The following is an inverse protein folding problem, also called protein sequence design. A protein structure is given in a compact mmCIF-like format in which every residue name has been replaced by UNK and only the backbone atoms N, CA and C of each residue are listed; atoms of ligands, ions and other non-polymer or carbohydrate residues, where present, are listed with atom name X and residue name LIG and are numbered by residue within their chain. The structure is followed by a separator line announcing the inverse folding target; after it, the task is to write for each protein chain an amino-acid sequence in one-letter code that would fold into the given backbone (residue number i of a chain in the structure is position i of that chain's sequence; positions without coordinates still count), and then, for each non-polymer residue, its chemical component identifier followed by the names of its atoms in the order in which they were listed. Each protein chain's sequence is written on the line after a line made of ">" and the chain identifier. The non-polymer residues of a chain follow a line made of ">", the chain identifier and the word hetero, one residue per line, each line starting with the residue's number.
data_IF_945263412907
#
_entry.id   IF_945263412907
#
_cell.length_a   1.000
_cell.length_b   1.000
_cell.length_c   1.000
_cell.angle_alpha   90.00
_cell.angle_beta   90.00
_cell.angle_gamma   90.00
#
_symmetry.space_group_name_H-M   'P 1'
#
loop_
_entity.id
_entity.type
_entity.pdbx_description
1 polymer ?
#
# COMPACT_ATOMS: atom_id res chain seq x y z
N UNK A 1 14.42 22.93 -5.73
CA UNK A 1 14.24 21.86 -4.67
C UNK A 1 14.31 20.66 -5.82
N UNK A 2 14.95 20.10 -6.07
CA UNK A 2 15.13 18.60 -6.57
C UNK A 2 13.46 17.63 -7.14
N UNK A 3 13.14 17.72 -7.95
CA UNK A 3 11.64 16.78 -8.08
C UNK A 3 11.85 15.87 -7.85
N UNK A 4 10.88 15.23 -6.52
CA UNK A 4 10.66 13.70 -6.46
C UNK A 4 10.67 12.61 -7.84
N UNK A 5 12.07 11.89 -7.80
CA UNK A 5 12.21 11.32 -9.01
C UNK A 5 11.91 9.76 -8.98
N UNK A 6 11.42 9.70 -7.83
CA UNK A 6 10.78 7.92 -7.39
C UNK A 6 9.37 7.99 -7.14
N UNK A 7 8.53 6.84 -7.28
CA UNK A 7 7.49 6.55 -6.52
C UNK A 7 7.36 5.69 -6.09
N UNK A 8 7.14 5.05 -4.58
CA UNK A 8 6.89 4.26 -4.30
C UNK A 8 5.64 3.99 -3.85
N UNK A 9 4.95 2.52 -4.68
CA UNK A 9 3.81 2.73 -4.13
C UNK A 9 3.67 1.09 -3.03
N UNK A 10 2.99 1.47 -2.35
CA UNK A 10 2.64 0.22 -1.15
C UNK A 10 1.60 -0.59 -1.12
N UNK A 11 1.22 -1.80 -1.80
CA UNK A 11 0.42 -2.54 -0.93
C UNK A 11 0.42 -2.81 0.39
N UNK A 12 -0.77 -3.09 0.95
CA UNK A 12 -1.47 -2.91 2.31
C UNK A 12 -1.49 -4.38 2.94
N UNK A 13 -2.58 -5.14 2.64
CA UNK A 13 -2.48 -6.71 3.28
C UNK A 13 -1.81 -7.44 2.34
N UNK A 14 -0.90 -8.54 3.47
CA UNK A 14 0.17 -9.40 2.55
C UNK A 14 1.36 -8.85 2.29
N UNK A 15 1.33 -7.47 2.35
CA UNK A 15 2.74 -6.81 2.15
C UNK A 15 2.98 -5.85 3.74
N UNK A 16 2.75 -4.82 4.11
CA UNK A 16 2.83 -3.77 4.79
C UNK A 16 2.16 -4.42 6.01
N UNK A 17 1.00 -5.10 6.38
CA UNK A 17 0.43 -5.97 6.91
C UNK A 17 -0.52 -7.19 7.09
N UNK A 18 -0.57 -7.86 7.89
CA UNK A 18 -1.60 -9.50 7.79
C UNK A 18 -2.68 -9.08 8.45
N UNK A 19 -4.13 -9.15 8.42
CA UNK A 19 -5.80 -9.03 8.77
C UNK A 19 -6.08 -10.58 9.14
N UNK A 20 -5.72 -10.87 10.00
CA UNK A 20 -6.24 -12.26 10.85
C UNK A 20 -7.65 -11.99 11.47
N UNK A 21 -8.72 -12.71 11.38
CA UNK A 21 -9.63 -13.32 12.18
C UNK A 21 -9.46 -13.59 13.90
N UNK A 22 -10.71 -13.80 14.35
CA UNK A 22 -10.14 -14.43 15.59
C UNK A 22 -9.81 -16.25 15.72
N UNK A 23 -10.60 -16.42 14.49
CA UNK A 23 -10.62 -17.85 14.52
C UNK A 23 -9.10 -18.08 13.29
N UNK A 24 -8.30 -17.08 12.53
CA UNK A 24 -7.22 -17.39 12.35
C UNK A 24 -6.21 -17.33 13.00
N UNK A 25 -6.34 -16.36 14.22
CA UNK A 25 -5.32 -15.66 15.05
C UNK A 25 -5.15 -17.10 16.09
N UNK A 26 -6.62 -17.69 16.56
CA UNK A 26 -6.55 -19.28 17.35
C UNK A 26 -5.74 -20.19 16.65
N UNK A 27 -6.15 -20.11 15.39
CA UNK A 27 -5.47 -21.63 14.45
C UNK A 27 -4.05 -21.42 14.61
N UNK A 28 -3.25 -20.17 13.87
CA UNK A 28 -2.05 -20.09 13.53
C UNK A 28 -1.65 -20.11 15.28
N UNK A 29 -1.72 -19.36 16.04
CA UNK A 29 -1.50 -19.45 17.71
C UNK A 29 -0.83 -21.11 18.37
N UNK A 30 -2.11 -22.36 17.49
CA UNK A 30 -1.99 -23.76 18.14
C UNK A 30 -0.91 -24.25 17.11
N UNK A 31 -0.41 -23.71 16.31
CA UNK A 31 0.86 -24.59 15.54
C UNK A 31 1.72 -23.68 15.18
N UNK A 32 1.83 -22.50 15.68
CA UNK A 32 3.10 -21.22 15.64
C UNK A 32 3.28 -20.43 17.06
N UNK A 33 4.39 -20.67 17.21
CA UNK A 33 4.54 -19.49 18.45
C UNK A 33 4.71 -17.79 17.78
N UNK A 34 5.35 -17.91 16.60
CA UNK A 34 5.51 -15.83 15.87
C UNK A 34 4.64 -15.73 16.12
N UNK A 35 3.57 -16.20 16.07
CA UNK A 35 2.25 -14.74 16.44
C UNK A 35 2.25 -13.89 17.42
N UNK A 36 2.33 -12.66 17.56
CA UNK A 36 2.21 -12.26 18.96
C UNK A 36 0.87 -12.26 19.25
N UNK A 37 1.19 -12.18 20.59
CA UNK A 37 0.03 -12.34 21.64
C UNK A 37 -0.86 -11.18 21.68
N UNK A 38 -0.46 -9.62 21.01
CA UNK A 38 -1.52 -8.63 20.90
C UNK A 38 -1.36 -8.66 19.50
N UNK A 39 -2.16 -7.83 18.60
CA UNK A 39 -1.92 -7.19 17.52
C UNK A 39 -1.99 -5.51 17.60
N UNK A 40 -1.17 -4.74 16.69
CA UNK A 40 -0.49 -3.77 16.82
C UNK A 40 -2.46 -2.47 16.64
N UNK A 41 -3.21 -3.01 16.51
CA UNK A 41 -4.45 -2.74 16.20
C UNK A 41 -5.26 -3.27 15.62
N UNK A 42 -6.74 -3.00 16.00
CA UNK A 42 -8.00 -4.34 15.30
C UNK A 42 -8.62 -2.88 14.72
N UNK A 43 -9.52 -3.69 13.42
CA UNK A 43 -10.30 -3.00 12.60
C UNK A 43 -11.35 -3.94 11.73
N UNK A 44 -12.47 -3.29 11.55
CA UNK A 44 -13.74 -4.31 11.41
C UNK A 44 -13.64 -5.74 11.76
N UNK A 45 -13.60 -6.23 13.13
CA UNK A 45 -13.26 -7.42 13.87
C UNK A 45 -12.34 -8.48 13.59
N UNK A 46 -10.93 -7.49 12.68
CA UNK A 46 -9.88 -8.30 12.29
C UNK A 46 -9.06 -7.66 13.21
N UNK A 47 -7.56 -8.28 13.66
CA UNK A 47 -6.63 -8.32 14.18
C UNK A 47 -5.61 -8.12 13.04
N UNK A 48 -5.07 -7.17 13.33
CA UNK A 48 -4.33 -6.59 12.22
C UNK A 48 -2.62 -6.78 13.08
N UNK A 49 -1.99 -7.29 12.02
CA UNK A 49 -0.41 -7.72 12.64
C UNK A 49 0.66 -7.02 11.61
N UNK A 50 1.33 -5.74 11.87
CA UNK A 50 2.31 -4.72 11.00
C UNK A 50 2.82 -5.76 10.61
N UNK A 51 4.13 -5.86 9.32
CA UNK A 51 4.92 -6.32 9.06
C UNK A 51 6.58 -6.39 9.83
N UNK A 52 6.89 -6.85 10.97
CA UNK A 52 8.18 -6.52 11.21
C UNK A 52 9.34 -5.90 10.41
N UNK A 53 9.85 -4.70 11.34
CA UNK A 53 10.67 -3.56 10.56
C UNK A 53 9.91 -2.16 9.70
N UNK A 54 8.69 -2.29 9.98
CA UNK A 54 7.55 -1.67 8.75
C UNK A 54 8.10 -0.36 9.39
N UNK A 55 7.99 0.30 10.58
CA UNK A 55 7.91 1.56 11.56
C UNK A 55 9.69 1.92 10.96
N UNK A 56 10.37 1.34 10.87
CA UNK A 56 12.21 1.59 10.21
C UNK A 56 11.87 2.26 8.80
N UNK A 57 11.22 1.04 8.36
CA UNK A 57 11.44 1.15 6.66
C UNK A 57 10.27 2.30 6.28
N UNK A 58 9.28 2.86 6.86
CA UNK A 58 8.68 4.28 6.71
C UNK A 58 9.60 5.34 7.25
N UNK A 59 9.62 5.45 8.31
CA UNK A 59 10.91 6.67 8.41
C UNK A 59 12.00 6.86 7.63
N UNK A 60 12.35 5.89 7.22
CA UNK A 60 13.55 5.91 6.37
C UNK A 60 13.04 6.26 5.07
N UNK A 61 11.85 5.77 4.54
CA UNK A 61 11.47 6.47 2.97
C UNK A 61 11.22 7.79 3.41
N UNK A 62 10.46 8.32 4.00
CA UNK A 62 9.90 9.62 4.56
C UNK A 62 10.68 10.80 4.61
N UNK A 63 12.23 10.39 5.26
CA UNK A 63 12.86 11.16 5.09
C UNK A 63 13.84 11.49 3.75
N UNK A 64 13.68 10.19 2.32
CA UNK A 64 14.58 10.70 1.59
C UNK A 64 13.46 12.08 0.55
N UNK A 65 14.14 12.80 -0.10
CA UNK A 65 14.12 13.87 -0.27
C UNK A 65 13.45 13.94 -2.35
N UNK A 66 13.98 12.84 -2.72
CA UNK A 66 13.78 12.17 -3.79
C UNK A 66 12.56 11.01 -4.18
N UNK A 67 11.75 10.75 -3.03
CA UNK A 67 11.14 9.46 -2.88
C UNK A 67 9.48 10.45 -3.02
N UNK A 68 8.79 9.72 -3.30
CA UNK A 68 7.58 10.08 -3.07
C UNK A 68 6.64 8.37 -2.86
N UNK A 69 5.43 8.66 -1.85
CA UNK A 69 5.04 7.28 -1.55
C UNK A 69 3.52 7.51 -1.79
N UNK A 70 2.84 6.29 -2.31
CA UNK A 70 1.72 6.00 -2.68
C UNK A 70 1.38 4.63 -2.21
N UNK A 71 -0.05 4.87 -2.05
CA UNK A 71 -0.69 3.67 -1.65
C UNK A 71 -1.37 2.79 -2.68
N UNK A 72 -1.30 1.69 -2.87
CA UNK A 72 -2.81 1.22 -3.90
C UNK A 72 -3.15 -0.17 -3.43
N UNK A 73 -4.13 -0.35 -2.87
CA UNK A 73 -4.72 -1.64 -2.05
C UNK A 73 -5.87 -2.04 -2.61
N UNK A 74 -6.01 -3.55 -2.11
CA UNK A 74 -7.43 -4.43 -2.96
C UNK A 74 -8.56 -4.36 -2.45
N UNK A 75 -8.40 -3.58 -1.41
CA UNK A 75 -9.82 -2.62 -0.12
C UNK A 75 -10.72 -2.00 -0.92
N UNK A 76 -11.81 -1.93 -0.20
CA UNK A 76 -12.41 -1.07 -1.00
C UNK A 76 -12.25 0.36 -0.50
N UNK A 77 -13.01 1.06 -0.94
CA UNK A 77 -12.28 2.92 -0.56
C UNK A 77 -12.71 2.97 1.21
N UNK A 78 -13.74 2.79 2.06
CA UNK A 78 -13.73 2.88 3.11
C UNK A 78 -12.43 2.09 3.78
N UNK A 79 -12.69 1.10 3.16
CA UNK A 79 -11.26 0.19 4.34
C UNK A 79 -10.17 0.90 3.79
N UNK A 80 -9.76 1.18 2.53
CA UNK A 80 -7.92 1.52 2.45
C UNK A 80 -7.79 2.55 2.72
N UNK A 81 -8.58 4.35 2.28
CA UNK A 81 -8.18 5.22 3.21
C UNK A 81 -8.00 4.86 5.16
N UNK A 82 -8.97 4.44 5.68
CA UNK A 82 -8.50 3.82 6.98
C UNK A 82 -7.53 2.67 7.48
N UNK A 83 -7.33 1.88 6.57
CA UNK A 83 -5.81 1.26 6.95
C UNK A 83 -4.93 1.74 6.92
N UNK A 84 -4.81 2.60 5.63
CA UNK A 84 -3.33 3.58 5.69
C UNK A 84 -3.23 4.36 7.16
N UNK A 85 -4.10 4.74 7.01
CA UNK A 85 -4.20 5.99 8.23
C UNK A 85 -3.51 4.84 9.55
N UNK A 86 -4.35 4.05 9.95
CA UNK A 86 -3.70 2.73 11.12
C UNK A 86 -2.42 2.35 10.81
N UNK A 87 -2.24 2.04 9.73
CA UNK A 87 -1.00 1.21 9.18
C UNK A 87 0.87 2.30 9.14
N UNK A 88 0.49 3.55 8.77
CA UNK A 88 1.53 4.61 8.61
C UNK A 88 1.37 5.80 10.02
N UNK A 89 0.40 5.75 10.83
CA UNK A 89 0.64 6.50 11.84
C UNK A 89 0.53 7.53 11.17
N UNK A 90 1.89 8.87 12.36
CA UNK A 90 1.82 9.80 12.20
C UNK A 90 2.35 9.98 10.75
N UNK A 91 2.91 9.11 9.89
CA UNK A 91 3.10 9.26 8.71
C UNK A 91 2.51 9.62 7.41
N UNK A 92 1.39 9.12 7.83
CA UNK A 92 0.61 8.94 7.19
C UNK A 92 0.51 9.87 6.13
N UNK A 93 0.35 11.76 6.73
CA UNK A 93 0.79 13.20 5.87
C UNK A 93 1.67 13.05 4.94
N UNK A 94 2.75 12.14 4.70
CA UNK A 94 3.76 11.73 3.72
C UNK A 94 3.22 10.80 2.54
N UNK A 95 2.16 10.33 2.73
CA UNK A 95 1.29 9.70 1.68
C UNK A 95 0.63 10.50 0.92
N UNK A 96 1.11 10.61 -0.44
CA UNK A 96 0.94 11.63 -1.46
C UNK A 96 -0.97 11.43 -2.07
N UNK A 97 -0.87 10.23 -2.23
CA UNK A 97 -2.49 9.42 -2.81
C UNK A 97 -2.78 8.20 -1.84
N UNK A 98 -3.82 7.73 -2.03
CA UNK A 98 -4.30 6.00 -1.45
C UNK A 98 -5.32 5.73 -2.82
N UNK A 99 -4.78 4.92 -3.46
CA UNK A 99 -5.83 4.25 -4.47
C UNK A 99 -6.29 2.77 -3.89
N UNK A 100 -7.76 2.54 -4.23
CA UNK A 100 -8.79 1.17 -3.61
C UNK A 100 -8.75 0.39 -4.72
N UNK A 101 -9.44 -0.73 -4.29
CA UNK A 101 -10.37 -1.53 -5.42
C UNK A 101 -10.59 -0.95 -6.90
N UNK A 102 -11.46 0.16 -6.31
CA UNK A 102 -11.85 0.61 -7.99
C UNK A 102 -10.94 1.09 -9.01
N UNK A 103 -9.78 1.19 -8.76
CA UNK A 103 -8.29 1.47 -9.55
C UNK A 103 -7.96 0.09 -10.37
N UNK A 104 -8.37 -0.81 -9.49
CA UNK A 104 -8.00 -2.42 -10.35
C UNK A 104 -8.28 -2.89 -11.47
N UNK A 105 -7.97 -3.32 -12.08
CA UNK A 105 -8.12 -3.90 -13.34
C UNK A 105 -8.64 -5.66 -12.78
N UNK A 106 -9.35 -5.69 -13.72
CA UNK A 106 -9.90 -7.16 -13.48
C UNK A 106 -9.01 -7.97 -14.15
N UNK A 107 -8.16 -9.15 -13.96
CA UNK A 107 -7.01 -10.08 -14.74
C UNK A 107 -7.84 -10.60 -15.90
N UNK A 108 -7.18 -10.63 -16.88
CA UNK A 108 -7.98 -10.79 -18.15
C UNK A 108 -7.81 -13.10 -18.15
N UNK A 109 -7.77 -13.19 -17.26
CA UNK A 109 -7.97 -14.87 -17.05
C UNK A 109 -9.65 -15.39 -17.07
N UNK A 110 -9.66 -15.94 -17.70
CA UNK A 110 -11.31 -16.25 -18.08
C UNK A 110 -12.31 -16.55 -16.79
N UNK A 111 -13.76 -16.25 -17.03
CA UNK A 111 -14.57 -16.88 -16.27
C UNK A 111 -14.51 -16.99 -14.71
N UNK A 112 -14.81 -15.96 -14.23
CA UNK A 112 -14.57 -15.63 -12.47
C UNK A 112 -13.56 -15.52 -11.63
N UNK A 113 -12.45 -14.93 -12.53
CA UNK A 113 -10.92 -14.53 -11.50
C UNK A 113 -11.19 -13.46 -10.72
N UNK A 114 -11.14 -13.77 -9.60
CA UNK A 114 -11.32 -12.69 -8.37
C UNK A 114 -9.84 -11.89 -8.29
N UNK A 115 -9.33 -11.94 -9.28
CA UNK A 115 -7.78 -11.13 -9.64
C UNK A 115 -7.97 -10.34 -9.91
N UNK A 116 -7.41 -9.54 -9.41
CA UNK A 116 -7.25 -7.76 -9.82
C UNK A 116 -5.67 -7.21 -10.00
N UNK A 117 -5.59 -6.99 -10.79
CA UNK A 117 -4.45 -6.13 -11.64
C UNK A 117 -4.26 -4.57 -10.94
N UNK A 118 -3.01 -4.08 -10.85
CA UNK A 118 -2.63 -2.90 -10.64
C UNK A 118 -1.98 -2.29 -11.71
N UNK A 119 -2.39 -1.53 -12.92
CA UNK A 119 -2.03 -1.24 -13.30
C UNK A 119 -1.36 0.23 -13.33
N UNK A 120 -0.28 0.23 -13.32
CA UNK A 120 0.53 1.39 -12.93
C UNK A 120 0.70 2.56 -13.63
N UNK A 121 0.28 1.99 -15.36
CA UNK A 121 -0.21 3.26 -16.00
C UNK A 121 -1.24 4.09 -16.04
N UNK A 122 -1.97 3.97 -14.86
CA UNK A 122 -3.16 4.68 -14.26
C UNK A 122 -2.77 5.76 -13.58
N UNK A 123 -1.34 5.21 -12.45
CA UNK A 123 -1.34 6.91 -11.81
C UNK A 123 -0.39 7.63 -13.18
N UNK A 124 0.54 6.98 -14.18
CA UNK A 124 1.29 7.82 -15.25
C UNK A 124 0.30 8.75 -15.59
N UNK A 125 -0.87 8.63 -16.11
CA UNK A 125 -2.15 8.92 -16.82
C UNK A 125 -3.06 9.72 -16.31
N UNK A 126 -2.78 9.90 -14.83
CA UNK A 126 -3.64 11.06 -13.80
C UNK A 126 -2.91 11.92 -13.25
N UNK A 127 -3.46 12.73 -14.19
CA UNK A 127 -2.91 14.21 -13.43
C UNK A 127 -2.60 14.66 -12.36
N UNK A 128 -4.36 13.69 -11.55
CA UNK A 128 -4.25 14.56 -9.92
C UNK A 128 -3.06 13.40 -9.37
N UNK A 129 -2.89 12.56 -9.41
CA UNK A 129 -1.85 11.34 -9.28
C UNK A 129 -0.62 11.94 -9.58
N UNK A 130 -0.12 12.28 -10.65
CA UNK A 130 1.28 12.42 -11.25
C UNK A 130 1.33 13.89 -12.02
N UNK A 131 1.28 15.16 -10.95
CA UNK A 131 1.13 16.09 -11.86
C UNK A 131 2.42 16.43 -12.25
N UNK A 132 2.04 17.11 -13.62
CA UNK A 132 3.42 17.70 -14.70
C UNK A 132 4.38 16.06 -15.04
N UNK A 133 3.26 15.11 -14.96
CA UNK A 133 3.79 13.97 -15.86
C UNK A 133 5.44 13.49 -15.01
N UNK A 134 5.65 14.13 -13.87
CA UNK A 134 6.90 12.89 -13.12
C UNK A 134 6.98 12.01 -13.12
N UNK A 135 6.06 11.10 -13.16
CA UNK A 135 6.72 9.49 -13.42
C UNK A 135 5.71 8.81 -14.80
N UNK A 136 6.81 7.98 -15.32
CA UNK A 136 6.63 7.73 -16.59
C UNK A 136 6.88 6.09 -16.56
N UNK A 137 6.40 5.31 -17.42
CA UNK A 137 7.75 3.96 -18.16
C UNK A 137 8.83 4.23 -19.22
N UNK A 138 8.51 5.71 -20.01
CA UNK A 138 10.06 6.15 -20.46
C UNK A 138 10.83 6.90 -19.89
N UNK A 139 12.13 6.90 -20.25
CA UNK A 139 13.21 7.41 -19.34
C UNK A 139 12.93 9.06 -20.47
N UNK A 140 12.43 9.73 -19.77
CA UNK A 140 13.06 11.22 -20.45
C UNK A 140 14.20 11.81 -20.40
N UNK A 141 15.01 10.87 -21.69
CA UNK A 141 15.97 11.91 -21.84
C UNK A 141 16.18 13.10 -22.50
N UNK A 142 16.43 14.45 -21.65
CA UNK A 142 16.72 15.62 -21.94
C UNK A 142 17.27 15.75 -22.64
N UNK A 143 16.89 15.83 -24.01
CA UNK A 143 17.45 16.08 -25.39
C UNK A 143 17.71 17.32 -25.25
N UNK A 144 18.57 18.09 -24.86
CA UNK A 144 19.39 19.25 -25.20
C UNK A 144 19.09 20.20 -26.31
#
# INVERSE_FOLDING_TARGET
>A
MAQPKLLIVFDLNGTLLERLSSKEVKDIRSKCSFLPESSNYKYRSKWCFLRPHLNELIRFVVQQPHITIGVWTSAEAPNAQRLTELTFGPAFKHVSFVMDRSYCDHAPTGVKSHNLLKDVSKIWSDETLNPNGVWSNVEKHNID
#
